data_IF_534887606579
#
_entry.id   IF_534887606579
#
_cell.length_a   1.000
_cell.length_b   1.000
_cell.length_c   1.000
_cell.angle_alpha   90.00
_cell.angle_beta   90.00
_cell.angle_gamma   90.00
#
_symmetry.space_group_name_H-M   'P 1'
#
loop_
_entity.id
_entity.type
_entity.pdbx_description
1 polymer ?
#
# COMPACT_ATOMS: atom_id res chain seq x y z
N UNK A 1 1.77 -11.98 14.03
CA UNK A 1 0.90 -10.83 13.18
C UNK A 1 0.59 -12.18 11.48
N UNK A 2 -0.75 -11.31 11.39
CA UNK A 2 -1.09 -12.28 9.74
C UNK A 2 -1.45 -11.21 8.82
N UNK A 3 -1.13 -11.18 7.90
CA UNK A 3 -1.22 -9.73 7.35
C UNK A 3 -2.36 -10.12 5.69
N UNK A 4 -2.83 -9.77 5.28
CA UNK A 4 -4.07 -10.14 4.19
C UNK A 4 -3.91 -9.07 3.19
N UNK A 5 -3.70 -8.98 1.92
CA UNK A 5 -3.70 -7.86 0.88
C UNK A 5 -4.59 -7.94 -0.31
N UNK A 6 -5.41 -6.91 -0.32
CA UNK A 6 -6.36 -6.95 -1.68
C UNK A 6 -5.88 -5.79 -2.44
N UNK A 7 -6.82 -5.87 -3.57
CA UNK A 7 -7.06 -4.27 -4.54
C UNK A 7 -8.18 -3.76 -3.93
N UNK A 8 -9.01 -4.81 -3.61
CA UNK A 8 -10.36 -4.04 -3.14
C UNK A 8 -10.46 -3.95 -1.51
N UNK A 9 -11.27 -3.31 -0.70
CA UNK A 9 -11.87 -3.37 0.79
C UNK A 9 -12.35 -4.90 0.42
N UNK A 10 -11.61 -5.44 1.77
CA UNK A 10 -11.89 -6.85 1.85
C UNK A 10 -13.12 -6.64 3.18
N UNK A 11 -14.44 -7.08 2.15
CA UNK A 11 -15.55 -6.78 3.26
C UNK A 11 -15.88 -8.48 3.49
N UNK A 12 -15.03 -9.48 3.06
CA UNK A 12 -15.31 -11.12 3.66
C UNK A 12 -14.78 -11.14 5.11
N UNK A 13 -14.12 -10.52 5.86
CA UNK A 13 -13.78 -10.60 6.88
C UNK A 13 -14.47 -9.79 7.77
N UNK A 14 -15.01 -10.24 8.71
CA UNK A 14 -15.45 -9.67 10.21
C UNK A 14 -14.82 -9.48 10.85
N UNK A 15 -14.10 -8.45 10.38
CA UNK A 15 -13.32 -7.52 11.69
C UNK A 15 -13.84 -7.16 13.06
N UNK A 16 -15.20 -7.11 13.48
CA UNK A 16 -15.49 -7.44 15.34
C UNK A 16 -15.55 -8.54 15.45
N UNK A 17 -16.00 -9.70 14.95
CA UNK A 17 -15.69 -10.92 15.29
C UNK A 17 -14.43 -11.60 15.57
N UNK A 18 -13.18 -10.88 14.56
CA UNK A 18 -12.12 -11.45 15.15
C UNK A 18 -11.29 -10.57 15.80
N UNK A 19 -12.00 -9.29 16.20
CA UNK A 19 -11.56 -8.40 17.33
C UNK A 19 -12.11 -9.64 19.01
N UNK A 20 -12.84 -10.12 18.61
CA UNK A 20 -13.59 -10.99 20.04
C UNK A 20 -12.91 -12.13 20.23
N UNK A 21 -12.68 -12.60 19.08
CA UNK A 21 -11.97 -13.84 19.00
C UNK A 21 -10.51 -13.50 19.95
N UNK A 22 -10.07 -12.92 19.45
CA UNK A 22 -8.74 -12.26 20.37
C UNK A 22 -8.81 -12.14 21.34
N UNK A 23 -9.74 -10.78 21.79
CA UNK A 23 -9.90 -10.60 23.04
C UNK A 23 -10.28 -11.67 23.68
N UNK A 24 -10.72 -12.82 23.58
CA UNK A 24 -11.35 -14.04 24.41
C UNK A 24 -9.90 -14.63 24.42
N UNK A 25 -9.55 -14.97 23.62
CA UNK A 25 -7.93 -15.63 23.20
C UNK A 25 -6.83 -15.15 24.49
N UNK A 26 -7.02 -13.74 24.69
CA UNK A 26 -5.99 -13.03 25.34
C UNK A 26 -6.10 -12.66 26.53
N UNK A 27 -7.42 -12.73 27.06
CA UNK A 27 -8.52 -12.22 27.90
C UNK A 27 -8.18 -10.36 28.13
N UNK A 28 -8.09 -9.63 26.62
CA UNK A 28 -7.92 -8.50 27.10
C UNK A 28 -8.95 -7.50 27.01
N UNK A 29 -8.80 -6.67 27.35
CA UNK A 29 -10.53 -5.91 27.01
C UNK A 29 -10.55 -5.21 25.16
N UNK A 30 -11.53 -5.02 24.76
CA UNK A 30 -11.89 -5.20 23.24
C UNK A 30 -11.36 -3.60 22.61
N UNK A 31 -11.22 -2.74 23.08
CA UNK A 31 -10.20 -1.24 23.58
C UNK A 31 -8.74 -1.87 23.25
N UNK A 32 -8.04 -2.98 23.77
CA UNK A 32 -6.55 -3.38 23.78
C UNK A 32 -6.50 -4.35 22.50
N UNK A 33 -7.80 -4.85 21.85
CA UNK A 33 -7.52 -5.13 20.39
C UNK A 33 -7.44 -4.69 19.29
N UNK A 34 -7.34 -3.29 19.46
CA UNK A 34 -7.35 -2.45 18.38
C UNK A 34 -5.84 -1.81 18.15
N UNK A 35 -5.18 -2.36 19.49
CA UNK A 35 -3.28 -2.33 19.32
C UNK A 35 -3.41 -3.66 18.24
N UNK A 36 -3.97 -4.67 18.21
CA UNK A 36 -3.64 -6.23 17.65
C UNK A 36 -4.56 -6.34 16.31
N UNK A 37 -5.68 -5.99 16.11
CA UNK A 37 -6.58 -5.31 14.71
C UNK A 37 -6.33 -3.99 14.18
N UNK A 38 -5.64 -4.12 13.14
CA UNK A 38 -6.02 -3.08 12.48
C UNK A 38 -5.84 -2.48 10.48
N UNK A 39 -6.61 -2.01 10.04
CA UNK A 39 -6.80 -2.33 8.75
C UNK A 39 -6.36 -0.66 8.23
N UNK A 40 -5.95 -1.00 7.14
CA UNK A 40 -5.20 0.26 6.16
C UNK A 40 -5.53 0.01 4.54
N UNK A 41 -4.73 1.60 4.16
CA UNK A 41 -4.52 1.35 2.39
C UNK A 41 -2.93 2.35 2.66
N UNK A 42 -1.99 1.01 1.85
CA UNK A 42 -1.15 0.89 1.12
C UNK A 42 -0.88 1.65 0.04
N UNK A 43 -0.34 2.14 -0.53
CA UNK A 43 -0.04 2.40 -1.92
C UNK A 43 1.52 2.21 -2.59
N UNK A 44 1.85 2.02 -3.10
CA UNK A 44 2.60 1.73 -3.62
C UNK A 44 3.23 3.01 -4.63
N UNK A 45 3.49 4.03 -4.30
CA UNK A 45 3.94 5.69 -4.78
C UNK A 45 5.48 5.83 -4.61
N UNK A 46 6.52 5.22 -5.60
CA UNK A 46 7.47 4.79 -6.06
C UNK A 46 8.33 5.98 -6.72
N UNK A 47 7.54 6.61 -7.81
CA UNK A 47 7.52 7.71 -8.70
C UNK A 47 6.43 8.80 -8.91
N UNK A 48 6.47 9.91 -8.62
CA UNK A 48 5.35 10.22 -8.58
C UNK A 48 5.75 11.61 -9.81
N UNK A 49 4.80 11.53 -10.56
CA UNK A 49 4.95 12.33 -12.10
C UNK A 49 5.35 14.12 -11.70
N UNK A 50 3.94 14.33 -10.02
CA UNK A 50 3.81 15.33 -9.46
C UNK A 50 4.71 16.11 -8.81
N UNK A 51 5.49 16.62 -8.49
CA UNK A 51 6.53 17.31 -8.08
C UNK A 51 7.88 16.78 -8.14
N UNK A 52 8.87 15.93 -7.92
CA UNK A 52 10.16 15.71 -8.02
C UNK A 52 10.15 14.50 -9.12
N UNK A 53 10.22 15.24 -9.98
CA UNK A 53 10.75 14.70 -11.16
C UNK A 53 12.07 15.07 -11.96
N UNK A 54 12.71 13.81 -12.54
CA UNK A 54 14.15 13.55 -13.01
C UNK A 54 13.60 14.10 -14.55
N UNK A 55 14.65 15.41 -15.09
CA UNK A 55 14.41 15.63 -16.18
C UNK A 55 16.16 15.11 -17.27
N UNK A 56 15.82 14.80 -18.10
CA UNK A 56 16.82 14.08 -19.18
C UNK A 56 17.18 15.31 -20.31
N UNK A 57 18.15 15.54 -20.28
CA UNK A 57 18.34 16.33 -21.14
C UNK A 57 19.26 15.45 -22.37
N UNK A 58 18.02 15.10 -24.00
CA UNK A 58 18.55 14.53 -24.68
C UNK A 58 19.88 15.01 -25.60
N UNK A 59 20.64 14.01 -26.57
CA UNK A 59 21.57 14.94 -27.66
C UNK A 59 20.94 15.84 -28.60
N UNK A 60 19.96 15.86 -28.58
CA UNK A 60 18.86 16.75 -29.58
C UNK A 60 18.66 18.75 -28.68
N UNK A 61 19.23 18.66 -27.62
CA UNK A 61 18.32 19.42 -27.06
C UNK A 61 17.38 19.27 -26.05
N UNK A 62 16.44 18.34 -26.96
CA UNK A 62 15.04 18.11 -25.93
C UNK A 62 14.86 17.66 -24.54
N UNK A 63 14.20 18.49 -23.57
CA UNK A 63 14.45 18.16 -21.89
C UNK A 63 13.03 17.24 -22.20
N UNK A 64 12.95 16.04 -21.72
CA UNK A 64 12.22 15.42 -20.95
C UNK A 64 12.00 14.29 -19.80
N UNK A 65 11.18 14.45 -18.96
CA UNK A 65 11.30 12.95 -17.68
C UNK A 65 11.60 12.15 -18.24
N UNK A 66 12.31 11.39 -17.05
CA UNK A 66 12.59 9.95 -17.01
C UNK A 66 11.99 8.95 -17.64
N UNK A 67 10.46 9.48 -17.46
CA UNK A 67 8.97 8.31 -17.13
C UNK A 67 8.87 8.58 -18.66
N UNK A 68 9.29 9.40 -19.33
CA UNK A 68 8.84 10.00 -20.72
C UNK A 68 10.04 9.13 -21.76
N UNK A 69 11.31 9.64 -21.30
CA UNK A 69 12.91 9.13 -21.91
C UNK A 69 12.80 7.83 -22.06
N UNK A 70 12.46 7.08 -21.11
CA UNK A 70 13.15 5.82 -20.41
C UNK A 70 12.13 4.99 -21.04
N UNK A 71 13.07 3.81 -22.35
CA UNK A 71 12.32 2.41 -22.28
C UNK A 71 12.04 1.46 -21.35
N UNK A 72 12.55 1.44 -20.19
CA UNK A 72 13.10 0.59 -18.87
C UNK A 72 11.67 0.37 -18.63
N UNK A 73 10.83 -0.82 -18.68
CA UNK A 73 9.68 -1.08 -18.17
C UNK A 73 9.66 -1.09 -17.05
N UNK A 74 10.74 -0.94 -15.53
CA UNK A 74 10.92 -0.54 -14.65
C UNK A 74 10.00 0.58 -14.19
N UNK A 75 11.28 1.59 -15.06
CA UNK A 75 10.69 3.30 -14.78
C UNK A 75 9.08 3.47 -14.95
N UNK A 76 8.30 3.14 -16.22
CA UNK A 76 6.83 2.51 -16.32
C UNK A 76 6.52 2.45 -15.57
N UNK A 77 6.57 1.11 -14.83
CA UNK A 77 5.87 0.73 -14.00
C UNK A 77 5.86 1.25 -12.21
N UNK A 78 7.28 2.25 -11.82
CA UNK A 78 7.17 2.66 -11.27
C UNK A 78 6.30 4.08 -11.14
N UNK A 79 5.55 4.67 -12.28
CA UNK A 79 4.86 5.63 -12.27
C UNK A 79 2.97 5.16 -11.81
N UNK A 80 2.99 3.95 -12.15
CA UNK A 80 1.79 3.44 -11.79
C UNK A 80 1.74 3.09 -10.23
N UNK A 81 0.90 3.89 -9.92
CA UNK A 81 0.40 4.41 -8.07
C UNK A 81 -0.97 2.82 -8.32
N UNK A 82 -0.03 2.16 -7.56
CA UNK A 82 -0.85 0.76 -6.80
C UNK A 82 -1.37 0.94 -5.72
N UNK A 83 -3.00 0.92 -5.39
CA UNK A 83 -3.45 0.97 -4.07
C UNK A 83 -3.52 -0.45 -3.41
N UNK A 84 -3.96 -0.60 -2.46
CA UNK A 84 -3.87 -2.46 -2.03
C UNK A 84 -3.98 -1.68 -0.62
N UNK A 85 -5.36 -2.10 0.25
CA UNK A 85 -6.07 -2.85 0.98
C UNK A 85 -5.56 -3.92 1.63
N UNK A 86 -4.75 -3.57 3.11
CA UNK A 86 -4.43 -4.45 4.19
C UNK A 86 -5.08 -4.34 5.34
N UNK A 87 -5.62 -5.86 5.97
CA UNK A 87 -5.98 -6.11 7.22
C UNK A 87 -4.70 -7.28 8.13
N UNK A 88 -4.50 -6.72 8.81
CA UNK A 88 -2.69 -7.23 9.79
C UNK A 88 -3.81 -7.64 11.42
N UNK A 89 -3.95 -8.62 11.96
CA UNK A 89 -4.55 -9.35 13.16
C UNK A 89 -3.12 -9.89 13.31
N UNK A 90 -3.23 -10.16 15.00
CA UNK A 90 -2.73 -11.06 15.52
C UNK A 90 -3.44 -12.65 15.65
N UNK A 91 -2.36 -13.56 15.33
CA UNK A 91 -2.45 -14.99 15.25
C UNK A 91 -2.10 -15.76 16.28
#
# INVERSE_FOLDING_TARGET
FKIVLSAEKNTTIDVAQLKKSIAEKLKISERETNYLVFEGIAYNEAYQAKGEVINILSKSGEIQDIAQASDLPNIKALKKIVKKYYLCYFR
#
